data_IF_610780693840
#
_entry.id   IF_610780693840
#
_cell.length_a   1.000
_cell.length_b   1.000
_cell.length_c   1.000
_cell.angle_alpha   90.00
_cell.angle_beta   90.00
_cell.angle_gamma   90.00
#
_symmetry.space_group_name_H-M   'P 1'
#
loop_
_entity.id
_entity.type
_entity.pdbx_description
1 polymer ?
#
# COMPACT_ATOMS: atom_id res chain seq x y z
N UNK A 1 -57.86 23.44 25.45
CA UNK A 1 -57.62 23.77 23.94
C UNK A 1 -55.62 23.62 23.84
N UNK A 2 -55.09 23.15 23.05
CA UNK A 2 -53.83 22.96 22.57
C UNK A 2 -53.28 24.77 21.50
N UNK A 3 -52.16 25.23 21.37
CA UNK A 3 -51.05 25.24 20.83
C UNK A 3 -50.37 26.39 20.84
N UNK A 4 -49.63 26.20 20.95
CA UNK A 4 -48.04 27.34 20.94
C UNK A 4 -47.54 26.76 19.99
N UNK A 5 -46.93 27.68 18.83
CA UNK A 5 -46.82 27.20 17.37
C UNK A 5 -45.18 27.93 17.71
N UNK A 6 -43.96 26.74 18.03
CA UNK A 6 -42.59 27.33 17.49
C UNK A 6 -42.53 27.28 16.21
N UNK A 7 -42.19 28.10 15.33
CA UNK A 7 -41.68 27.39 13.84
C UNK A 7 -40.04 27.48 14.44
N UNK A 8 -39.58 26.35 14.54
CA UNK A 8 -38.06 25.94 13.81
C UNK A 8 -38.15 25.33 12.64
N UNK A 9 -37.26 26.46 12.20
CA UNK A 9 -36.88 25.79 10.69
C UNK A 9 -35.55 25.02 10.70
N UNK A 10 -36.04 23.84 10.64
CA UNK A 10 -34.92 22.16 10.09
C UNK A 10 -34.27 22.53 8.88
N UNK A 11 -32.92 22.92 8.93
CA UNK A 11 -32.66 22.58 7.24
C UNK A 11 -31.55 20.88 7.49
N UNK A 12 -32.16 20.21 7.04
CA UNK A 12 -31.75 18.77 6.60
C UNK A 12 -30.86 18.59 5.83
N UNK A 13 -29.56 18.13 5.88
CA UNK A 13 -28.42 18.16 4.82
C UNK A 13 -29.00 16.29 4.93
N UNK A 14 -29.77 16.48 3.60
CA UNK A 14 -30.01 14.44 2.78
C UNK A 14 -28.05 14.28 2.45
N UNK A 15 -27.39 13.59 3.46
CA UNK A 15 -26.62 12.64 2.42
C UNK A 15 -26.87 11.18 2.36
N UNK A 16 -27.49 10.63 1.90
CA UNK A 16 -27.86 9.83 1.21
C UNK A 16 -27.05 8.85 1.82
N UNK A 17 -27.77 8.23 2.83
CA UNK A 17 -27.55 6.36 3.18
C UNK A 17 -28.27 5.75 2.61
N UNK A 18 -28.07 5.18 1.41
CA UNK A 18 -29.54 3.76 1.72
C UNK A 18 -28.95 3.00 2.12
N UNK A 19 -29.30 2.14 3.02
CA UNK A 19 -29.59 1.15 4.26
C UNK A 19 -30.41 0.54 2.57
N UNK A 20 -29.56 -0.84 2.23
CA UNK A 20 -30.32 -2.22 1.44
C UNK A 20 -30.60 -3.50 1.71
N UNK A 21 -31.34 -3.87 2.73
CA UNK A 21 -31.08 -5.40 3.13
C UNK A 21 -30.78 -5.70 1.81
N UNK A 22 -30.09 -6.68 1.34
CA UNK A 22 -29.53 -7.03 0.32
C UNK A 22 -29.06 -8.59 0.28
N UNK A 23 -30.21 -9.44 1.24
CA UNK A 23 -29.81 -10.91 0.54
C UNK A 23 -28.93 -11.11 -1.05
N UNK A 24 -27.64 -11.28 -1.18
CA UNK A 24 -27.02 -12.58 -1.63
C UNK A 24 -27.73 -12.94 -3.47
N UNK A 25 -28.39 -12.58 -4.41
CA UNK A 25 -28.56 -12.86 -5.77
C UNK A 25 -28.47 -11.94 -7.02
N UNK A 26 -26.94 -12.17 -7.44
CA UNK A 26 -26.79 -11.60 -8.75
C UNK A 26 -25.69 -10.15 -8.73
N UNK A 27 -24.75 -10.58 -8.68
CA UNK A 27 -23.52 -10.15 -9.58
C UNK A 27 -22.91 -11.15 -10.25
N UNK A 28 -23.27 -11.63 -11.18
CA UNK A 28 -22.92 -13.13 -11.98
C UNK A 28 -21.92 -12.36 -13.21
N UNK A 29 -20.68 -11.68 -12.25
CA UNK A 29 -19.44 -11.68 -13.38
C UNK A 29 -18.98 -13.34 -14.30
N UNK A 30 -18.62 -13.40 -15.24
CA UNK A 30 -18.10 -14.49 -15.75
C UNK A 30 -17.61 -15.43 -14.52
N UNK A 31 -17.85 -16.33 -14.08
CA UNK A 31 -17.18 -16.87 -12.80
C UNK A 31 -16.11 -18.16 -13.60
N UNK A 32 -14.89 -17.14 -14.02
CA UNK A 32 -13.17 -17.73 -14.01
C UNK A 32 -13.37 -19.31 -12.97
N UNK A 33 -13.38 -20.40 -13.21
CA UNK A 33 -13.07 -21.35 -12.58
C UNK A 33 -12.13 -21.05 -11.46
N UNK A 34 -11.91 -20.98 -10.13
CA UNK A 34 -10.86 -21.13 -9.23
C UNK A 34 -10.12 -22.37 -9.62
N UNK A 35 -9.18 -22.15 -10.39
CA UNK A 35 -8.82 -23.74 -11.03
C UNK A 35 -7.37 -22.67 -11.91
N UNK A 36 -6.55 -22.60 -11.60
CA UNK A 36 -4.76 -22.27 -11.87
C UNK A 36 -4.85 -20.81 -11.54
N UNK A 37 -4.27 -20.31 -10.63
CA UNK A 37 -3.51 -18.99 -10.19
C UNK A 37 -1.82 -19.31 -11.19
N UNK A 38 -2.04 -18.60 -12.26
CA UNK A 38 -0.89 -18.83 -13.04
C UNK A 38 0.11 -18.10 -12.22
N UNK A 39 0.58 -17.41 -11.49
CA UNK A 39 1.61 -16.75 -10.70
C UNK A 39 1.95 -17.62 -9.50
N UNK A 40 1.40 -18.86 -9.24
CA UNK A 40 2.14 -19.43 -8.16
C UNK A 40 3.44 -19.91 -8.85
N UNK A 41 4.37 -19.69 -8.44
CA UNK A 41 6.07 -20.07 -9.19
C UNK A 41 6.08 -21.59 -7.99
N UNK A 42 6.39 -22.42 -9.05
CA UNK A 42 6.16 -24.15 -8.67
C UNK A 42 6.93 -24.55 -8.02
N UNK A 43 7.86 -23.67 -6.67
CA UNK A 43 8.54 -24.13 -5.73
C UNK A 43 7.91 -24.36 -4.29
N UNK A 44 6.88 -24.10 -4.54
CA UNK A 44 6.22 -23.94 -3.03
C UNK A 44 6.35 -22.73 -2.07
N UNK A 45 7.09 -21.46 -2.90
CA UNK A 45 7.42 -20.24 -2.33
C UNK A 45 6.40 -19.44 -2.34
N UNK A 46 5.86 -18.70 -1.07
CA UNK A 46 4.84 -18.05 -1.18
C UNK A 46 5.84 -16.64 -1.55
N UNK A 47 5.70 -15.84 -2.98
CA UNK A 47 5.93 -14.89 -3.46
C UNK A 47 5.66 -13.80 -3.00
N UNK A 48 3.86 -14.19 -3.08
CA UNK A 48 3.48 -12.77 -2.09
C UNK A 48 2.87 -12.85 -1.07
N UNK A 49 3.05 -12.38 -0.42
CA UNK A 49 2.26 -11.78 1.24
C UNK A 49 1.67 -10.75 1.04
N UNK A 50 0.67 -10.49 1.73
CA UNK A 50 -0.52 -9.21 1.77
C UNK A 50 0.61 -8.30 2.78
N UNK A 51 1.25 -6.99 2.11
CA UNK A 51 1.17 -6.05 2.58
C UNK A 51 0.41 -5.46 3.54
N UNK A 52 0.92 -5.01 4.86
CA UNK A 52 0.55 -4.22 6.09
C UNK A 52 0.00 -2.85 5.12
N UNK A 53 -1.35 -2.32 6.21
CA UNK A 53 -1.89 -1.20 5.66
C UNK A 53 -0.92 -0.17 6.12
N UNK A 54 -0.79 0.35 4.84
CA UNK A 54 0.35 1.54 4.91
C UNK A 54 -0.05 2.93 5.83
N UNK A 55 -1.49 2.93 5.83
CA UNK A 55 -1.93 4.32 6.43
C UNK A 55 -1.91 4.43 7.99
N UNK A 56 -1.22 3.32 8.86
CA UNK A 56 -1.41 2.58 10.19
C UNK A 56 0.47 2.93 10.31
N UNK A 57 1.00 3.09 9.40
CA UNK A 57 2.59 3.12 9.46
C UNK A 57 3.50 4.08 8.90
N UNK A 58 4.54 3.97 9.89
CA UNK A 58 5.38 5.37 9.65
C UNK A 58 6.55 4.84 8.69
N UNK A 59 6.43 6.15 7.42
CA UNK A 59 7.60 5.45 6.23
C UNK A 59 8.59 6.06 6.86
N UNK A 60 9.93 5.51 6.63
CA UNK A 60 11.35 6.00 6.65
C UNK A 60 11.47 5.58 4.60
N UNK A 61 11.76 7.07 4.60
CA UNK A 61 12.12 7.02 3.10
C UNK A 61 14.34 7.06 3.63
N UNK A 62 14.62 6.24 2.99
CA UNK A 62 16.26 6.22 3.01
C UNK A 62 16.72 6.02 1.36
N UNK A 63 17.76 6.87 1.47
CA UNK A 63 19.09 6.88 0.38
C UNK A 63 20.04 5.63 0.80
N UNK A 64 19.86 4.22 0.18
CA UNK A 64 20.22 3.05 0.53
C UNK A 64 22.34 3.61 0.70
N UNK A 65 22.34 3.89 -0.47
CA UNK A 65 23.68 4.28 -0.97
C UNK A 65 23.97 5.29 0.36
N UNK A 66 23.65 5.81 1.05
CA UNK A 66 24.01 7.76 1.87
C UNK A 66 23.74 6.82 3.81
N UNK A 67 23.69 5.64 3.47
CA UNK A 67 23.00 5.35 4.85
C UNK A 67 23.74 4.15 6.04
N UNK A 68 24.30 3.35 5.22
CA UNK A 68 25.07 1.87 6.10
C UNK A 68 26.08 1.56 5.03
N UNK A 69 27.10 0.78 5.28
CA UNK A 69 27.87 0.15 4.01
C UNK A 69 28.30 -1.03 4.85
N UNK A 70 27.20 -2.18 4.97
CA UNK A 70 27.66 -3.36 5.51
C UNK A 70 28.21 -4.40 4.91
N UNK A 71 28.23 -4.39 3.47
CA UNK A 71 29.17 -5.33 3.23
C UNK A 71 30.04 -4.37 2.04
N UNK A 72 31.52 -3.78 2.49
CA UNK A 72 32.54 -3.30 1.68
C UNK A 72 33.01 -3.91 0.42
N UNK A 73 32.76 -5.34 0.10
CA UNK A 73 33.57 -6.33 -0.37
C UNK A 73 32.66 -5.75 -2.26
N UNK A 74 31.30 -5.54 -2.20
CA UNK A 74 30.80 -4.97 -3.25
C UNK A 74 30.96 -3.69 -3.83
N UNK A 75 31.43 -2.94 -3.09
CA UNK A 75 31.80 -2.05 -3.36
C UNK A 75 32.35 -0.91 -4.43
N UNK A 76 32.81 -1.42 -5.03
CA UNK A 76 34.11 -1.77 -6.19
C UNK A 76 33.71 -2.75 -7.26
N UNK A 77 33.09 -2.13 -8.22
CA UNK A 77 32.51 -2.88 -9.62
C UNK A 77 33.57 -2.84 -10.43
N UNK A 78 34.56 -1.99 -10.38
CA UNK A 78 35.88 -2.14 -11.54
C UNK A 78 36.36 -0.84 -12.18
N UNK A 79 35.56 0.08 -12.36
CA UNK A 79 35.17 1.34 -12.81
C UNK A 79 35.89 2.59 -11.94
N UNK A 80 36.14 2.41 -11.14
CA UNK A 80 36.32 3.86 -10.54
C UNK A 80 35.30 4.43 -9.55
N UNK A 81 34.09 4.40 -9.78
CA UNK A 81 32.61 4.43 -8.83
C UNK A 81 32.25 4.79 -7.59
N UNK A 82 33.50 4.27 -7.03
CA UNK A 82 33.10 4.19 -5.26
C UNK A 82 34.23 5.33 -5.03
N UNK A 83 33.92 6.61 -4.41
CA UNK A 83 34.22 7.43 -3.50
C UNK A 83 33.39 8.38 -2.45
N UNK A 84 33.70 7.67 -1.18
CA UNK A 84 32.68 8.14 -0.39
C UNK A 84 32.56 9.71 -0.33
N UNK A 85 33.49 10.51 -0.45
CA UNK A 85 34.18 12.00 -0.05
C UNK A 85 33.10 12.68 -1.68
N UNK A 86 32.85 11.84 -2.77
CA UNK A 86 32.42 12.68 -4.09
C UNK A 86 31.26 12.72 -4.20
N UNK A 87 30.00 13.61 -4.42
CA UNK A 87 28.52 13.59 -4.66
C UNK A 87 28.02 12.27 -5.53
N UNK A 88 29.15 12.71 -6.66
CA UNK A 88 28.39 12.26 -7.90
C UNK A 88 29.04 10.42 -8.18
N UNK A 89 29.72 10.27 -6.61
CA UNK A 89 29.96 8.58 -6.42
C UNK A 89 28.91 7.78 -5.90
N UNK A 90 29.56 6.48 -5.85
CA UNK A 90 28.84 5.60 -4.91
C UNK A 90 29.63 5.85 -3.40
N UNK A 91 28.97 5.73 -2.53
CA UNK A 91 29.01 5.56 -0.99
C UNK A 91 29.16 4.47 -0.27
N UNK A 92 28.93 3.45 -1.24
CA UNK A 92 28.99 2.23 -0.59
C UNK A 92 27.87 1.55 0.20
N UNK A 93 27.04 2.17 0.17
CA UNK A 93 25.54 1.35 1.09
C UNK A 93 24.73 0.66 0.61
N UNK A 94 24.46 -0.47 1.22
CA UNK A 94 23.83 -1.98 0.58
C UNK A 94 22.28 -2.03 1.69
N UNK A 95 22.07 -3.70 1.44
CA UNK A 95 21.34 -4.17 1.92
C UNK A 95 21.52 -5.87 2.95
#
# INVERSE_FOLDING_TARGET
MRAAICISVLVSLAACTQDRPGNDAGLAGPQVPAGTDVCASGDGRLLHVPSPDWRDQVIYMLMTDRFDDGDPTNNDQGYGEYAHSQPSHFSGGDF
#
